data_IF_749559075303
#
_entry.id   IF_749559075303
#
_cell.length_a   1.000
_cell.length_b   1.000
_cell.length_c   1.000
_cell.angle_alpha   90.00
_cell.angle_beta   90.00
_cell.angle_gamma   90.00
#
_symmetry.space_group_name_H-M   'P 1'
#
loop_
_entity.id
_entity.type
_entity.pdbx_description
1 polymer ?
#
# COMPACT_ATOMS: atom_id res chain seq x y z
N UNK A 1 7.18 -17.60 7.45
CA UNK A 1 7.88 -16.79 6.42
C UNK A 1 6.92 -15.15 5.97
N UNK A 2 8.23 -14.87 5.96
CA UNK A 2 7.68 -13.64 4.75
C UNK A 2 6.92 -13.99 3.34
N UNK A 3 6.17 -13.12 3.19
CA UNK A 3 5.68 -13.19 1.97
C UNK A 3 5.05 -12.01 1.38
N UNK A 4 4.55 -11.39 0.41
CA UNK A 4 3.88 -10.53 0.07
C UNK A 4 2.51 -9.89 0.44
N UNK A 5 2.76 -8.75 0.85
CA UNK A 5 1.85 -8.00 1.23
C UNK A 5 1.67 -6.88 0.54
N UNK A 6 -0.05 -6.29 0.76
CA UNK A 6 -0.49 -5.02 0.07
C UNK A 6 -0.97 -4.50 1.41
N UNK A 7 -0.70 -3.34 1.54
CA UNK A 7 -1.41 -2.11 2.63
C UNK A 7 -1.85 -0.74 1.75
N UNK A 8 -3.22 -0.54 2.05
CA UNK A 8 -3.25 0.78 1.67
C UNK A 8 -5.00 1.20 2.28
N UNK A 9 -4.59 2.68 2.26
CA UNK A 9 -5.44 3.32 2.71
C UNK A 9 -6.31 4.60 2.21
N UNK A 10 -7.46 5.02 2.09
CA UNK A 10 -8.65 5.91 1.54
C UNK A 10 -8.79 7.20 2.87
N UNK A 11 -7.97 7.76 2.68
CA UNK A 11 -7.67 9.16 3.20
C UNK A 11 -8.41 10.32 3.12
N UNK A 12 -10.08 10.58 3.13
CA UNK A 12 -10.67 11.95 3.12
C UNK A 12 -10.68 12.62 4.34
N UNK A 13 -10.37 14.02 4.11
CA UNK A 13 -11.02 15.58 5.54
C UNK A 13 -11.46 15.95 4.32
N UNK A 14 -12.88 16.72 5.01
CA UNK A 14 -13.45 17.53 4.51
C UNK A 14 -12.77 19.31 4.61
N UNK A 15 -12.66 19.30 3.18
CA UNK A 15 -12.08 20.69 2.61
C UNK A 15 -10.49 20.76 2.95
N UNK A 16 -9.67 19.13 2.92
CA UNK A 16 -8.64 19.17 2.89
C UNK A 16 -8.07 18.33 1.65
N UNK A 17 -8.97 17.46 1.14
CA UNK A 17 -9.13 16.60 -0.10
C UNK A 17 -9.07 15.14 -0.11
N UNK A 18 -8.42 14.62 -1.10
CA UNK A 18 -8.44 12.96 -0.81
C UNK A 18 -7.40 12.51 -0.98
N UNK A 19 -6.93 11.37 -0.30
CA UNK A 19 -5.14 10.90 -0.35
C UNK A 19 -5.51 9.39 -0.29
N UNK A 20 -4.76 9.24 -1.16
CA UNK A 20 -4.95 7.54 -1.62
C UNK A 20 -3.49 6.92 -1.45
N UNK A 21 -3.50 6.05 -0.64
CA UNK A 21 -1.85 5.44 -0.13
C UNK A 21 -2.00 4.25 -0.14
N UNK A 22 -0.28 3.26 -0.58
CA UNK A 22 -0.32 1.86 -1.21
C UNK A 22 1.04 1.58 -0.53
N UNK A 23 1.38 0.61 0.47
CA UNK A 23 2.71 -0.22 0.10
C UNK A 23 2.67 -1.56 -0.02
N UNK A 24 3.29 -1.76 -0.46
CA UNK A 24 3.69 -3.53 -1.49
C UNK A 24 4.87 -3.96 -0.77
N UNK A 25 4.84 -5.26 0.07
CA UNK A 25 6.27 -5.28 0.23
C UNK A 25 6.26 -6.33 1.00
N UNK A 26 7.84 -7.39 1.95
CA UNK A 26 7.39 -8.64 2.57
C UNK A 26 7.28 -8.51 3.85
N UNK A 27 6.13 -8.81 4.19
CA UNK A 27 5.99 -9.24 5.76
C UNK A 27 5.74 -10.37 6.24
N UNK A 28 5.92 -10.51 7.64
CA UNK A 28 5.47 -12.16 7.85
C UNK A 28 4.09 -12.31 8.52
N UNK A 29 3.04 -11.28 8.74
CA UNK A 29 1.76 -11.03 8.97
C UNK A 29 1.36 -9.55 8.46
N UNK A 30 0.11 -9.18 8.68
CA UNK A 30 -0.79 -8.03 8.62
C UNK A 30 -0.29 -7.35 9.91
N UNK A 31 0.57 -7.28 10.59
CA UNK A 31 0.61 -6.38 11.91
C UNK A 31 1.96 -5.62 11.74
N UNK A 32 3.13 -6.47 11.21
CA UNK A 32 4.34 -6.12 10.43
C UNK A 32 4.35 -5.57 9.00
N UNK A 33 3.27 -6.43 8.20
CA UNK A 33 2.70 -5.02 7.11
C UNK A 33 2.58 -4.01 7.40
N UNK A 34 1.34 -3.61 8.31
CA UNK A 34 0.89 -2.16 8.68
C UNK A 34 2.19 -1.58 9.49
N UNK A 35 2.85 -2.20 10.21
CA UNK A 35 3.98 -1.47 10.87
C UNK A 35 4.65 -0.95 9.31
N UNK A 36 5.24 -1.51 8.57
CA UNK A 36 6.07 -0.51 7.47
C UNK A 36 5.28 -0.11 6.44
N UNK A 37 4.15 0.16 6.59
CA UNK A 37 2.94 1.17 6.21
C UNK A 37 3.08 2.39 7.01
N UNK A 38 3.45 2.06 8.61
CA UNK A 38 3.80 3.47 9.13
C UNK A 38 4.40 3.87 9.45
N UNK A 39 5.78 3.44 9.12
CA UNK A 39 7.15 3.86 8.90
C UNK A 39 7.12 4.78 7.28
N UNK A 40 6.43 4.54 6.58
CA UNK A 40 6.26 5.40 5.33
C UNK A 40 5.41 6.53 5.47
N UNK A 41 4.27 6.07 6.02
CA UNK A 41 2.90 7.07 5.78
C UNK A 41 2.93 7.87 6.88
N UNK A 42 3.21 7.14 8.62
CA UNK A 42 3.21 7.87 9.55
C UNK A 42 1.67 7.47 10.20
N UNK A 43 1.76 7.40 11.67
CA UNK A 43 0.44 6.52 12.62
C UNK A 43 -0.86 6.44 11.91
N UNK A 44 -0.99 8.35 11.62
CA UNK A 44 -2.11 8.75 11.40
C UNK A 44 -3.24 7.85 10.43
N UNK A 45 -1.96 7.61 9.18
CA UNK A 45 -3.14 6.84 7.96
C UNK A 45 -3.34 5.17 8.60
N UNK A 46 -2.24 5.16 8.98
CA UNK A 46 -2.52 3.68 9.54
C UNK A 46 -3.87 2.84 10.17
N UNK A 47 -4.25 4.29 10.81
CA UNK A 47 -6.11 4.15 11.63
C UNK A 47 -6.99 3.64 10.72
N UNK A 48 -6.68 3.80 9.17
CA UNK A 48 -8.03 3.54 8.16
C UNK A 48 -7.25 2.45 7.21
N UNK A 49 -5.85 1.81 7.20
CA UNK A 49 -5.46 1.18 6.40
C UNK A 49 -6.05 -0.26 6.69
N UNK A 50 -5.93 -0.45 5.01
CA UNK A 50 -6.42 -2.37 5.27
C UNK A 50 -4.98 -3.02 4.56
N UNK A 51 -4.57 -4.13 4.99
CA UNK A 51 -3.87 -5.33 4.89
C UNK A 51 -4.24 -6.18 4.05
N UNK A 52 -3.72 -6.86 2.88
CA UNK A 52 -3.80 -8.01 2.45
C UNK A 52 -2.92 -8.82 1.58
N UNK A 53 -2.97 -9.96 1.92
CA UNK A 53 -1.59 -10.69 1.60
C UNK A 53 -1.57 -11.13 -0.30
N UNK A 54 -0.41 -10.64 -0.83
CA UNK A 54 -0.32 -10.54 -1.94
C UNK A 54 -0.06 -9.34 -2.88
N UNK A 55 0.62 -9.19 -3.89
CA UNK A 55 0.09 -7.81 -5.03
C UNK A 55 -0.86 -7.63 -4.90
N UNK A 56 -2.10 -6.54 -4.86
CA UNK A 56 -3.55 -6.92 -4.61
C UNK A 56 -3.77 -5.13 -5.30
N UNK A 57 -4.51 -5.50 -6.37
CA UNK A 57 -4.86 -4.75 -7.86
C UNK A 57 -6.82 -4.58 -6.99
N UNK A 58 -7.17 -3.55 -6.39
CA UNK A 58 -8.50 -2.67 -5.27
C UNK A 58 -8.72 -1.36 -6.07
N UNK A 59 -9.96 -0.97 -5.72
CA UNK A 59 -10.39 0.46 -6.15
C UNK A 59 -9.69 1.33 -5.59
N UNK A 60 -8.60 1.58 -4.82
CA UNK A 60 -7.26 2.40 -4.13
C UNK A 60 -6.12 1.75 -5.04
N UNK A 61 -5.76 0.78 -5.20
CA UNK A 61 -4.17 0.77 -5.70
C UNK A 61 -4.35 0.31 -7.21
N UNK A 62 -5.68 0.06 -7.62
CA UNK A 62 -5.44 0.60 -9.38
C UNK A 62 -5.19 1.84 -10.03
N UNK A 63 -5.50 2.88 -8.83
CA UNK A 63 -5.35 4.01 -8.93
C UNK A 63 -3.40 4.42 -9.32
N UNK A 64 -3.09 3.74 -8.00
CA UNK A 64 -1.59 3.80 -7.58
C UNK A 64 -0.38 3.17 -8.25
N UNK A 65 -1.55 1.83 -8.85
CA UNK A 65 -0.05 0.77 -9.36
C UNK A 65 -0.76 0.70 -10.35
N UNK A 66 -0.10 0.64 -11.72
CA UNK A 66 -0.40 -0.38 -12.65
C UNK A 66 -0.31 -1.78 -13.00
N UNK A 67 -1.31 -2.43 -13.45
CA UNK A 67 -1.41 -3.40 -13.28
C UNK A 67 -0.14 -4.25 -13.49
N UNK A 68 0.85 -3.87 -14.77
CA UNK A 68 1.83 -4.52 -15.22
C UNK A 68 2.90 -5.14 -13.48
N UNK A 69 2.96 -3.52 -12.93
CA UNK A 69 3.72 -3.71 -12.21
C UNK A 69 3.19 -4.53 -10.82
N UNK A 70 1.93 -4.82 -10.50
CA UNK A 70 1.40 -6.11 -9.92
C UNK A 70 1.99 -7.42 -10.34
N UNK A 71 1.92 -7.42 -11.66
CA UNK A 71 2.56 -9.07 -12.01
C UNK A 71 3.78 -9.27 -11.53
N UNK A 72 4.98 -7.64 -11.72
CA UNK A 72 6.24 -7.90 -11.50
C UNK A 72 6.63 -7.94 -10.59
N UNK A 73 5.99 -7.62 -9.23
CA UNK A 73 5.98 -7.99 -7.88
C UNK A 73 5.88 -9.10 -7.29
N UNK A 74 4.52 -9.95 -7.78
CA UNK A 74 4.42 -11.12 -7.89
C UNK A 74 5.99 -12.07 -8.53
N UNK A 75 5.91 -11.97 -9.72
CA UNK A 75 7.22 -12.98 -10.29
C UNK A 75 8.60 -12.70 -9.89
N UNK A 76 8.86 -11.57 -8.56
CA UNK A 76 9.79 -11.39 -8.15
C UNK A 76 9.87 -11.85 -6.43
N UNK A 77 8.50 -12.53 -6.54
CA UNK A 77 8.52 -13.55 -5.34
C UNK A 77 9.75 -14.39 -4.74
N UNK A 78 10.32 -13.67 -3.73
CA UNK A 78 11.11 -15.12 -2.95
C UNK A 78 12.51 -14.82 -3.83
N UNK A 79 12.75 -13.73 -4.65
CA UNK A 79 13.73 -13.97 -5.71
C UNK A 79 14.78 -12.86 -5.48
N UNK A 80 13.74 -11.49 -5.31
CA UNK A 80 14.77 -10.22 -4.51
C UNK A 80 13.83 -9.51 -3.50
N UNK A 81 14.29 -8.20 -2.76
CA UNK A 81 14.11 -7.57 -1.59
C UNK A 81 12.67 -6.59 -2.75
N UNK A 82 11.88 -6.72 -2.53
CA UNK A 82 11.07 -5.71 -3.40
C UNK A 82 9.97 -4.54 -2.46
N UNK A 83 10.00 -3.62 -2.80
CA UNK A 83 9.15 -2.71 -1.66
C UNK A 83 8.63 -1.78 -2.82
N UNK A 84 7.54 -1.63 -3.04
CA UNK A 84 6.86 -0.49 -3.57
C UNK A 84 5.97 0.17 -2.53
N UNK A 85 6.07 1.74 -2.86
CA UNK A 85 4.56 2.83 -2.39
C UNK A 85 4.54 4.20 -3.04
N UNK A 86 3.46 4.43 -2.88
CA UNK A 86 3.06 5.40 -3.92
C UNK A 86 1.86 6.20 -3.07
N UNK A 87 1.62 7.53 -3.37
CA UNK A 87 0.58 7.99 -2.63
C UNK A 87 -0.15 9.35 -3.48
N UNK A 88 -1.25 9.37 -3.85
CA UNK A 88 -2.10 10.63 -4.63
C UNK A 88 -2.85 11.61 -3.54
N UNK A 89 -2.42 12.49 -4.08
CA UNK A 89 -3.15 13.54 -3.01
C UNK A 89 -4.04 14.48 -3.85
N UNK A 90 -5.61 14.11 -4.11
CA UNK A 90 -6.20 15.28 -4.75
C UNK A 90 -6.75 16.27 -3.45
N UNK A 91 -6.07 17.64 -4.20
CA UNK A 91 -6.45 18.99 -3.36
C UNK A 91 -7.98 19.22 -3.79
N UNK A 92 -8.91 19.54 -2.97
CA UNK A 92 -10.20 20.17 -3.45
C UNK A 92 -10.31 21.51 -4.26
N UNK A 93 -9.33 22.39 -3.91
CA UNK A 93 -8.69 23.59 -4.36
C UNK A 93 -8.11 23.61 -5.86
#
# INVERSE_FOLDING_TARGET
MKTIWTVWADYGATGEGHTLMVWIGYAVDAAEAQYSFVEKFGELFAKFCRAEQGAVINEVTAVLLPAETAKRLERARGRANLEFYSSLHINAS
#
